data_IF_206514101385
#
_entry.id   IF_206514101385
#
_cell.length_a   1.000
_cell.length_b   1.000
_cell.length_c   1.000
_cell.angle_alpha   90.00
_cell.angle_beta   90.00
_cell.angle_gamma   90.00
#
_symmetry.space_group_name_H-M   'P 1'
#
loop_
_entity.id
_entity.type
_entity.pdbx_description
1 polymer ?
#
# COMPACT_ATOMS: atom_id res chain seq x y z
N UNK A 1 -8.99 12.66 2.67
CA UNK A 1 -8.31 11.37 2.52
C UNK A 1 -8.75 10.36 1.17
N UNK A 2 -9.92 10.08 0.92
CA UNK A 2 -10.22 9.13 -0.44
C UNK A 2 -9.80 9.46 -1.25
N UNK A 3 -10.03 10.86 -1.66
CA UNK A 3 -10.16 11.83 -2.86
C UNK A 3 -8.06 11.71 -3.54
N UNK A 4 -7.26 11.61 -2.51
CA UNK A 4 -5.86 11.40 -2.68
C UNK A 4 -5.89 9.57 -3.52
N UNK A 5 -6.93 8.83 -3.08
CA UNK A 5 -6.40 7.41 -3.44
C UNK A 5 -6.22 7.79 -5.31
N UNK A 6 -5.25 7.37 -5.55
CA UNK A 6 -4.83 6.51 -7.42
C UNK A 6 -6.39 5.91 -7.63
N UNK A 7 -6.70 6.23 -8.70
CA UNK A 7 -7.19 5.07 -9.51
C UNK A 7 -7.01 4.37 -9.80
N UNK A 8 -6.51 3.52 -9.19
CA UNK A 8 -6.04 2.23 -9.32
C UNK A 8 -6.69 0.94 -9.84
N UNK A 9 -7.66 1.34 -10.24
CA UNK A 9 -9.21 0.70 -11.16
C UNK A 9 -8.55 1.23 -12.95
N UNK A 10 -7.68 2.20 -12.98
CA UNK A 10 -7.15 2.43 -13.86
C UNK A 10 -5.95 1.55 -14.39
N UNK A 11 -5.40 0.84 -13.11
CA UNK A 11 -4.53 -0.38 -13.64
C UNK A 11 -4.92 -1.17 -14.31
N UNK A 12 -6.27 -1.52 -14.32
CA UNK A 12 -7.16 -3.01 -14.92
C UNK A 12 -8.17 -2.58 -16.19
N UNK A 13 -8.94 -0.97 -16.09
CA UNK A 13 -9.52 -0.34 -17.01
C UNK A 13 -9.04 0.45 -17.32
N UNK A 14 -8.09 1.31 -17.70
CA UNK A 14 -7.18 2.04 -18.79
C UNK A 14 -6.13 1.51 -19.35
N UNK A 15 -6.15 0.93 -20.72
CA UNK A 15 -5.15 0.34 -21.21
C UNK A 15 -3.98 1.38 -20.87
N UNK A 16 -4.32 2.30 -20.45
CA UNK A 16 -2.19 3.15 -20.70
C UNK A 16 -1.79 3.10 -19.54
N UNK A 17 -1.90 2.54 -18.35
CA UNK A 17 -1.17 2.04 -17.10
C UNK A 17 -1.59 0.64 -16.50
N UNK A 18 -2.11 -0.18 -17.51
CA UNK A 18 -2.31 -1.18 -16.62
C UNK A 18 -1.05 -2.18 -16.30
N UNK A 19 -1.23 -2.68 -14.96
CA UNK A 19 0.50 -3.08 -14.89
C UNK A 19 0.03 -4.71 -15.62
N UNK A 20 -0.59 -5.21 -16.36
CA UNK A 20 -1.01 -5.66 -17.34
C UNK A 20 -0.14 -5.59 -18.77
N UNK A 21 -0.43 -4.53 -18.80
CA UNK A 21 0.78 -3.75 -19.93
C UNK A 21 1.97 -3.54 -19.91
N UNK A 22 2.65 -3.40 -18.69
CA UNK A 22 3.79 -3.73 -18.07
C UNK A 22 4.65 -5.05 -18.21
N UNK A 23 3.64 -6.03 -17.51
CA UNK A 23 3.98 -7.83 -18.04
C UNK A 23 4.23 -8.13 -18.99
N UNK A 24 4.49 -9.51 -19.53
CA UNK A 24 4.13 -9.99 -20.74
C UNK A 24 3.21 -10.43 -21.04
N UNK A 25 1.99 -10.03 -20.07
CA UNK A 25 0.69 -10.55 -20.40
C UNK A 25 -0.23 -10.08 -21.62
N UNK A 26 0.29 -8.94 -22.39
CA UNK A 26 -0.45 -8.17 -23.58
C UNK A 26 1.18 -7.30 -23.68
N UNK A 27 0.84 -7.04 -25.41
CA UNK A 27 1.50 -5.48 -25.65
C UNK A 27 0.49 -4.46 -26.71
N UNK A 28 0.37 -3.57 -26.20
CA UNK A 28 -0.86 -2.72 -26.85
C UNK A 28 -0.19 -2.04 -28.08
N UNK A 29 -1.08 -2.11 -28.78
CA UNK A 29 -0.89 -1.21 -30.44
C UNK A 29 -0.74 -0.41 -30.58
N UNK A 30 0.24 0.21 -30.69
CA UNK A 30 0.69 1.99 -30.37
C UNK A 30 0.47 2.10 -32.45
N UNK A 31 -1.17 2.20 -32.44
CA UNK A 31 -1.58 2.85 -33.74
C UNK A 31 -2.08 4.67 -33.62
N UNK A 32 -1.73 5.11 -32.22
CA UNK A 32 -2.07 6.95 -32.30
C UNK A 32 -1.28 7.75 -31.40
N UNK A 33 -0.10 7.57 -31.83
CA UNK A 33 0.98 9.04 -31.26
C UNK A 33 1.17 8.74 -29.13
N UNK A 34 0.22 8.51 -28.84
CA UNK A 34 0.52 7.71 -27.49
C UNK A 34 1.84 7.22 -27.15
N UNK A 35 2.89 8.06 -26.87
CA UNK A 35 4.15 7.40 -26.38
C UNK A 35 3.97 6.26 -25.28
N UNK A 36 4.31 5.74 -26.04
CA UNK A 36 4.64 4.74 -25.33
C UNK A 36 4.02 4.03 -23.88
N UNK A 37 3.24 2.99 -23.94
CA UNK A 37 2.60 2.22 -23.25
C UNK A 37 3.36 1.11 -23.12
N UNK A 38 4.44 0.80 -24.01
CA UNK A 38 5.30 0.02 -24.43
C UNK A 38 7.01 0.10 -23.73
N UNK A 39 7.29 1.62 -23.24
CA UNK A 39 8.23 2.22 -23.16
C UNK A 39 8.84 1.40 -21.80
N UNK A 40 7.88 0.83 -21.11
CA UNK A 40 8.43 0.49 -19.60
C UNK A 40 9.07 -1.14 -20.15
N UNK A 41 8.34 -1.77 -20.95
CA UNK A 41 8.94 -3.33 -21.75
C UNK A 41 9.91 -3.16 -22.38
N UNK A 42 10.31 -1.91 -23.14
CA UNK A 42 11.59 -1.97 -23.78
C UNK A 42 12.68 -1.06 -23.14
N UNK A 43 12.83 -1.11 -21.92
CA UNK A 43 13.32 -0.25 -21.20
C UNK A 43 13.74 1.46 -21.25
N UNK A 44 12.54 1.96 -22.12
CA UNK A 44 13.02 3.34 -22.56
C UNK A 44 12.19 4.74 -21.38
N UNK A 45 12.82 4.11 -20.32
CA UNK A 45 12.68 4.76 -19.04
C UNK A 45 13.80 5.36 -18.31
N UNK A 46 14.15 6.41 -17.55
CA UNK A 46 15.04 7.09 -17.16
C UNK A 46 14.48 7.92 -15.66
N UNK A 47 15.54 8.11 -15.16
CA UNK A 47 14.97 8.86 -13.41
C UNK A 47 14.15 10.41 -13.77
N UNK A 48 14.36 10.77 -15.33
CA UNK A 48 13.41 11.79 -15.82
C UNK A 48 11.95 11.80 -15.26
N UNK A 49 11.30 10.48 -15.61
CA UNK A 49 10.20 10.02 -15.80
C UNK A 49 9.48 10.38 -14.47
N UNK A 50 8.57 11.35 -14.54
CA UNK A 50 7.62 12.16 -13.59
C UNK A 50 6.81 11.28 -12.98
N UNK A 51 6.19 10.68 -12.46
CA UNK A 51 4.64 9.71 -11.64
C UNK A 51 4.56 10.62 -10.71
N UNK A 52 3.31 10.98 -11.00
CA UNK A 52 2.66 12.14 -9.45
C UNK A 52 2.23 11.37 -8.34
N UNK A 53 2.22 9.73 -8.47
CA UNK A 53 1.95 9.07 -7.63
C UNK A 53 2.60 9.06 -6.44
N UNK A 54 3.78 9.56 -6.26
CA UNK A 54 5.01 9.98 -4.68
C UNK A 54 4.29 10.73 -4.14
N UNK A 55 3.98 12.01 -4.85
CA UNK A 55 3.26 13.57 -4.13
C UNK A 55 1.52 13.28 -3.53
N UNK A 56 0.92 12.32 -4.70
CA UNK A 56 0.02 12.09 -3.95
C UNK A 56 -0.41 11.20 -3.08
N UNK A 57 0.63 10.18 -3.36
CA UNK A 57 0.73 9.31 -1.98
C UNK A 57 0.62 10.21 -0.66
N UNK A 58 1.68 10.91 -0.48
CA UNK A 58 2.21 11.80 0.49
C UNK A 58 0.91 12.64 0.63
N UNK A 59 0.15 13.19 -0.13
CA UNK A 59 -0.66 14.42 0.26
C UNK A 59 -1.81 13.66 1.08
N UNK A 60 -2.27 12.52 0.78
CA UNK A 60 -3.05 11.36 1.03
C UNK A 60 -2.67 10.98 2.63
N UNK A 61 -1.20 10.58 3.08
CA UNK A 61 -0.59 10.40 4.10
C UNK A 61 -0.93 11.69 5.42
N UNK A 62 -0.68 12.79 4.85
CA UNK A 62 -0.72 13.88 5.43
C UNK A 62 -2.10 14.30 5.80
N UNK A 63 -3.07 14.09 4.86
CA UNK A 63 -4.52 14.24 4.88
C UNK A 63 -4.93 13.00 6.60
N UNK A 64 -4.67 11.83 6.00
CA UNK A 64 -4.83 10.93 7.37
C UNK A 64 -4.35 10.87 7.89
N UNK A 65 -3.20 11.56 8.40
CA UNK A 65 -2.41 11.63 9.67
C UNK A 65 -3.19 12.95 10.67
N UNK A 66 -3.79 14.43 9.40
CA UNK A 66 -4.37 15.15 10.46
C UNK A 66 -5.78 14.84 10.90
N UNK A 67 -6.34 13.89 10.15
CA UNK A 67 -7.97 12.91 10.58
C UNK A 67 -7.69 12.79 11.39
N UNK A 68 -6.70 11.39 11.81
CA UNK A 68 -6.27 11.02 13.11
C UNK A 68 -6.08 11.81 14.53
N UNK A 69 -5.30 12.92 14.28
CA UNK A 69 -4.95 13.57 15.32
C UNK A 69 -5.79 14.60 15.81
N UNK A 70 -7.29 15.28 15.21
CA UNK A 70 -7.71 15.76 15.40
C UNK A 70 -9.22 15.45 15.50
N UNK A 71 -9.84 14.72 15.11
CA UNK A 71 -11.35 14.29 14.90
C UNK A 71 -12.12 13.74 16.15
N UNK A 72 -11.36 13.62 17.17
CA UNK A 72 -11.56 13.85 18.61
C UNK A 72 -12.12 14.90 19.46
N UNK A 73 -11.51 15.69 18.43
CA UNK A 73 -12.17 17.61 18.85
C UNK A 73 -13.36 17.52 18.61
N UNK A 74 -14.13 17.10 17.35
CA UNK A 74 -15.33 16.97 17.02
C UNK A 74 -16.40 16.45 18.06
N UNK A 75 -17.47 17.36 18.16
CA UNK A 75 -18.07 17.33 19.81
C UNK A 75 -19.68 16.91 19.13
N UNK A 76 -19.78 16.58 17.45
CA UNK A 76 -21.14 16.67 16.71
C UNK A 76 -21.01 14.83 16.74
N UNK A 77 -19.67 14.22 16.29
CA UNK A 77 -19.58 12.82 16.42
C UNK A 77 -19.86 11.82 17.72
N UNK A 78 -20.24 11.03 17.38
CA UNK A 78 -20.66 9.86 18.22
C UNK A 78 -19.02 8.84 18.60
N UNK A 79 -19.15 8.49 19.74
CA UNK A 79 -17.84 7.80 20.07
C UNK A 79 -17.30 6.89 18.89
N UNK A 80 -18.06 6.02 18.41
CA UNK A 80 -18.54 5.00 17.53
C UNK A 80 -18.26 5.54 15.97
N UNK A 81 -18.47 6.59 15.56
CA UNK A 81 -18.33 7.18 14.21
C UNK A 81 -16.76 7.71 14.59
N UNK A 82 -16.17 8.53 15.46
CA UNK A 82 -14.80 8.76 15.54
C UNK A 82 -14.19 7.56 15.83
N UNK A 83 -14.25 6.19 15.80
CA UNK A 83 -13.71 5.76 15.94
C UNK A 83 -13.59 4.82 14.60
N UNK A 84 -14.93 5.12 13.90
CA UNK A 84 -14.70 4.11 12.71
C UNK A 84 -14.01 5.30 11.48
N UNK A 85 -14.28 6.31 11.53
CA UNK A 85 -12.94 8.00 10.98
C UNK A 85 -11.91 7.27 11.24
N UNK A 86 -11.25 7.62 12.36
CA UNK A 86 -9.90 7.42 12.82
C UNK A 86 -9.91 5.75 12.20
N UNK A 87 -9.86 4.65 12.38
CA UNK A 87 -10.08 3.47 11.55
C UNK A 87 -9.75 3.29 9.96
N UNK A 88 -10.68 4.20 9.22
CA UNK A 88 -10.72 4.65 8.26
C UNK A 88 -9.50 5.41 7.35
N UNK A 89 -9.17 6.55 8.50
CA UNK A 89 -8.01 6.98 8.33
C UNK A 89 -6.79 6.33 8.30
N UNK A 90 -6.86 5.29 9.18
CA UNK A 90 -5.44 4.67 9.26
C UNK A 90 -5.09 3.36 8.24
N UNK A 91 -6.53 2.90 7.77
CA UNK A 91 -6.07 2.18 6.39
C UNK A 91 -5.60 2.60 5.27
N UNK A 92 -6.34 4.16 4.96
CA UNK A 92 -5.99 5.10 3.79
C UNK A 92 -4.82 5.15 3.65
N UNK A 93 -4.04 5.81 5.22
CA UNK A 93 -2.40 5.96 5.60
C UNK A 93 -1.75 4.49 4.96
N UNK A 94 -1.78 3.61 5.17
CA UNK A 94 -1.35 2.58 5.29
C UNK A 94 -1.45 1.87 3.89
N UNK A 95 -2.84 1.89 3.06
CA UNK A 95 -3.05 1.83 1.90
C UNK A 95 -1.95 2.92 1.01
N UNK A 96 -1.86 4.02 1.06
CA UNK A 96 -0.99 4.93 0.65
C UNK A 96 0.85 4.53 0.65
N UNK A 97 0.98 4.30 1.71
CA UNK A 97 2.41 3.49 1.77
C UNK A 97 2.38 2.01 1.26
N UNK A 98 1.14 0.96 1.26
CA UNK A 98 1.08 0.33 0.46
C UNK A 98 1.39 0.79 -1.55
N UNK A 99 0.52 1.56 -1.76
CA UNK A 99 0.89 2.47 -3.28
C UNK A 99 2.66 2.51 -3.37
N UNK A 100 2.88 3.50 -2.36
CA UNK A 100 4.40 3.44 -2.47
C UNK A 100 5.34 2.93 -2.53
N UNK A 101 4.91 1.65 -1.79
CA UNK A 101 5.88 0.48 -1.85
C UNK A 101 6.08 -0.41 -2.63
N UNK A 102 5.18 -0.40 -3.73
CA UNK A 102 4.70 -1.65 -4.95
C UNK A 102 5.79 -0.46 -5.82
N UNK A 103 5.18 0.75 -5.75
CA UNK A 103 6.08 1.63 -6.98
C UNK A 103 7.37 1.89 -6.80
N UNK A 104 7.86 2.07 -5.26
CA UNK A 104 9.05 2.96 -5.77
C UNK A 104 9.97 2.05 -4.57
N UNK A 105 9.45 1.11 -3.81
CA UNK A 105 9.94 0.14 -2.89
C UNK A 105 10.28 0.89 -1.75
N UNK A 106 11.20 0.49 -0.78
CA UNK A 106 11.55 1.27 0.36
C UNK A 106 11.46 3.00 -0.07
N UNK A 107 10.71 3.17 1.49
CA UNK A 107 9.97 5.15 1.15
C UNK A 107 10.43 5.33 2.46
N UNK A 108 10.55 6.73 2.65
CA UNK A 108 10.06 7.40 4.16
C UNK A 108 8.64 7.19 4.65
N UNK A 109 8.54 6.49 6.36
CA UNK A 109 7.62 6.41 7.03
C UNK A 109 7.88 8.28 7.55
N UNK A 110 6.74 8.90 7.72
CA UNK A 110 6.76 9.85 8.16
C UNK A 110 5.71 10.17 9.37
N UNK A 111 6.28 10.71 10.44
CA UNK A 111 5.30 10.48 11.50
C UNK A 111 3.48 10.87 11.56
N UNK A 112 3.20 10.05 12.72
CA UNK A 112 1.47 10.42 12.32
C UNK A 112 1.36 11.42 12.95
N UNK A 113 2.11 12.49 13.83
CA UNK A 113 2.17 13.60 14.07
C UNK A 113 2.10 14.93 13.52
N UNK A 114 1.46 15.53 13.29
CA UNK A 114 1.18 16.59 12.38
C UNK A 114 2.53 17.78 12.41
N UNK A 115 3.07 17.92 11.32
CA UNK A 115 4.23 18.28 11.41
C UNK A 115 3.73 19.78 11.12
N UNK A 116 3.89 20.49 12.00
CA UNK A 116 4.20 22.22 11.61
C UNK A 116 4.90 22.65 10.35
N UNK A 117 4.33 23.45 9.82
CA UNK A 117 4.91 24.06 8.34
C UNK A 117 5.50 24.90 8.92
N UNK A 118 5.54 25.62 10.18
CA UNK A 118 6.58 26.37 10.71
C UNK A 118 7.95 25.77 10.34
N UNK A 119 8.60 24.44 10.86
CA UNK A 119 9.42 23.97 11.27
C UNK A 119 10.34 24.14 9.88
N UNK A 120 11.66 23.88 10.26
CA UNK A 120 12.85 23.62 9.40
C UNK A 120 12.57 23.09 8.28
N UNK A 121 12.86 22.88 6.79
CA UNK A 121 12.91 22.13 5.92
C UNK A 121 13.99 20.65 6.17
N UNK A 122 14.73 20.81 6.90
CA UNK A 122 15.99 20.12 7.19
C UNK A 122 15.43 19.05 8.31
N UNK A 123 14.46 19.55 8.77
CA UNK A 123 13.87 18.71 10.27
C UNK A 123 13.11 17.44 9.67
N UNK A 124 12.33 18.10 8.34
CA UNK A 124 11.13 17.72 7.59
C UNK A 124 11.91 16.40 6.52
N UNK A 125 13.44 16.04 6.66
CA UNK A 125 14.32 15.29 5.57
C UNK A 125 14.11 13.88 6.60
N UNK A 126 13.04 12.92 6.00
CA UNK A 126 13.45 11.74 6.66
C UNK A 126 14.04 10.84 5.72
N UNK A 127 14.88 10.19 6.00
CA UNK A 127 15.52 9.06 5.29
C UNK A 127 14.51 8.17 5.01
N UNK A 128 15.11 6.90 3.82
CA UNK A 128 14.29 6.30 3.78
C UNK A 128 14.10 4.61 4.61
N UNK A 129 13.12 4.08 4.71
CA UNK A 129 13.12 2.88 5.74
C UNK A 129 12.92 1.87 5.04
N UNK A 130 13.65 0.36 5.26
CA UNK A 130 13.72 -0.59 4.43
C UNK A 130 12.56 -0.91 4.02
N UNK A 131 12.59 -1.80 3.20
CA UNK A 131 11.15 -2.75 2.46
C UNK A 131 10.83 -3.30 4.07
N UNK A 132 11.34 -4.01 4.50
CA UNK A 132 10.69 -4.55 5.34
C UNK A 132 9.96 -3.62 6.61
N UNK A 133 10.44 -2.57 7.00
CA UNK A 133 9.99 -1.37 7.79
C UNK A 133 9.17 -1.33 7.38
N UNK A 134 8.74 -0.89 6.22
CA UNK A 134 7.40 -0.53 5.32
C UNK A 134 6.35 -1.78 5.70
N UNK A 135 7.28 -2.58 4.89
CA UNK A 135 5.17 -3.88 5.29
C UNK A 135 5.48 -4.09 6.77
N UNK A 136 6.14 -4.07 7.88
CA UNK A 136 5.86 -4.18 9.27
C UNK A 136 5.10 -3.01 9.95
N UNK A 137 5.13 -2.11 9.50
CA UNK A 137 4.33 -0.72 9.36
C UNK A 137 2.75 -0.90 8.96
N UNK A 138 2.36 -0.88 7.85
CA UNK A 138 1.75 -1.33 7.11
C UNK A 138 0.85 -2.74 7.90
N UNK A 139 1.72 -3.76 7.89
CA UNK A 139 0.55 -5.32 8.09
C UNK A 139 0.04 -4.37 10.18
N UNK A 140 0.95 -3.78 10.91
CA UNK A 140 0.31 -3.57 12.23
C UNK A 140 -0.74 -2.81 11.85
N UNK A 141 -0.74 -1.79 11.03
CA UNK A 141 -1.98 -0.44 11.03
C UNK A 141 -3.06 -1.24 10.49
N UNK A 142 -3.34 -1.99 9.57
CA UNK A 142 -4.00 -2.58 9.01
C UNK A 142 -4.46 -3.54 9.81
N UNK A 143 -4.20 -4.08 10.96
CA UNK A 143 -4.52 -5.04 12.13
C UNK A 143 -5.10 -4.10 12.61
N UNK A 144 -4.75 -2.95 13.34
CA UNK A 144 -5.43 -1.56 14.07
C UNK A 144 -6.81 -1.35 13.64
N UNK A 145 -6.57 -1.12 12.24
CA UNK A 145 -7.77 -0.50 11.19
C UNK A 145 -9.11 -1.55 11.38
N UNK A 146 -8.72 -2.45 11.18
CA UNK A 146 -9.73 -3.61 11.08
C UNK A 146 -10.47 -4.19 12.17
N UNK A 147 -9.84 -3.48 13.69
CA UNK A 147 -10.13 -3.97 15.09
C UNK A 147 -11.80 -3.09 14.82
N UNK A 148 -11.65 -1.70 14.55
CA UNK A 148 -12.71 -0.94 14.32
C UNK A 148 -13.38 -0.66 13.21
N UNK A 149 -13.13 -0.86 12.11
CA UNK A 149 -13.86 -1.63 10.81
C UNK A 149 -14.95 -2.25 10.68
N UNK A 150 -16.27 -1.77 10.09
CA UNK A 150 -17.25 -3.03 9.70
C UNK A 150 -17.18 -3.87 9.02
N UNK A 151 -17.30 -5.09 8.77
CA UNK A 151 -17.37 -6.38 8.26
C UNK A 151 -17.70 -5.64 6.97
N UNK A 152 -19.21 -4.89 6.89
CA UNK A 152 -19.67 -4.84 5.76
C UNK A 152 -20.66 -3.36 5.93
N UNK A 153 -20.38 -2.48 4.71
CA UNK A 153 -20.97 -1.28 4.85
C UNK A 153 -22.50 -1.20 4.10
N UNK A 154 -22.94 -0.30 4.88
CA UNK A 154 -24.26 0.07 4.16
C UNK A 154 -24.02 0.51 2.76
N UNK A 155 -25.71 0.82 1.90
CA UNK A 155 -25.49 1.12 0.33
C UNK A 155 -24.73 2.35 0.51
N UNK A 156 -25.16 3.68 0.88
CA UNK A 156 -24.23 4.55 0.78
C UNK A 156 -23.02 4.69 1.22
N UNK A 157 -22.76 3.73 1.83
CA UNK A 157 -20.85 4.00 2.28
C UNK A 157 -20.03 2.88 2.17
N UNK A 158 -20.53 1.98 0.40
CA UNK A 158 -20.32 0.91 -0.31
C UNK A 158 -18.70 0.99 -0.52
N UNK A 159 -18.35 2.41 -0.70
CA UNK A 159 -16.58 2.67 -1.60
C UNK A 159 -16.30 2.82 0.07
N UNK A 160 -16.40 2.69 1.09
CA UNK A 160 -15.39 2.80 2.45
C UNK A 160 -14.91 1.59 2.60
N UNK A 161 -13.54 2.22 3.21
CA UNK A 161 -12.66 1.04 3.88
C UNK A 161 -13.80 -0.34 4.57
N UNK A 162 -13.64 -1.67 4.33
CA UNK A 162 -13.99 -2.70 5.31
C UNK A 162 -12.71 -2.98 6.36
N UNK A 163 -13.39 -4.36 7.07
CA UNK A 163 -12.29 -5.26 7.96
C UNK A 163 -11.70 -6.56 7.00
N UNK A 164 -12.37 -6.76 6.03
CA UNK A 164 -11.77 -7.09 4.88
C UNK A 164 -10.99 -6.92 4.03
N UNK A 165 -11.43 -5.56 4.01
CA UNK A 165 -10.36 -4.58 2.50
C UNK A 165 -8.62 -4.67 3.45
N UNK A 166 -8.83 -4.04 4.89
CA UNK A 166 -7.85 -4.01 5.87
C UNK A 166 -6.64 -5.15 5.70
N UNK A 167 -7.53 -6.31 6.10
CA UNK A 167 -6.70 -7.97 6.19
C UNK A 167 -6.17 -8.16 5.17
N UNK A 168 -7.52 -8.41 3.75
CA UNK A 168 -6.49 -8.36 2.19
C UNK A 168 -5.56 -7.44 1.90
N UNK A 169 -5.31 -6.33 2.04
CA UNK A 169 -4.65 -5.35 1.99
C UNK A 169 -2.49 -6.00 2.93
N UNK A 170 -2.83 -6.06 4.25
CA UNK A 170 -2.45 -6.71 4.95
C UNK A 170 -1.58 -8.01 4.32
N UNK A 171 -2.40 -8.46 4.04
CA UNK A 171 -2.01 -10.31 3.38
C UNK A 171 -1.09 -10.34 2.34
N UNK A 172 -1.46 -9.11 1.46
CA UNK A 172 -1.21 -8.90 -0.09
C UNK A 172 0.48 -8.55 0.53
N UNK A 173 0.72 -7.47 1.58
CA UNK A 173 1.83 -6.74 1.78
C UNK A 173 2.69 -8.15 2.29
N UNK A 174 2.18 -9.13 2.73
CA UNK A 174 3.78 -9.66 3.34
C UNK A 174 3.61 -10.89 2.68
N UNK A 175 3.03 -10.85 1.82
CA UNK A 175 2.80 -12.17 0.54
C UNK A 175 4.15 -11.14 -0.81
N UNK A 176 3.92 -10.06 -1.13
CA UNK A 176 5.46 -9.49 -1.86
C UNK A 176 6.69 -9.44 -1.04
N UNK A 177 6.90 -9.18 0.58
CA UNK A 177 7.56 -9.46 1.07
C UNK A 177 8.36 -10.73 1.42
N UNK A 178 7.48 -11.59 1.31
CA UNK A 178 7.82 -13.07 1.31
C UNK A 178 8.72 -13.47 -0.06
N UNK A 179 7.92 -12.78 -1.56
CA UNK A 179 8.22 -13.16 -2.60
C UNK A 179 9.55 -13.03 -3.00
N UNK A 180 10.13 -14.07 -3.84
CA UNK A 180 11.71 -14.01 -4.07
C UNK A 180 12.96 -12.84 -4.20
N UNK A 181 11.75 -11.54 -4.93
CA UNK A 181 12.34 -10.26 -5.30
C UNK A 181 12.64 -9.38 -3.71
N UNK A 182 11.66 -10.05 -3.23
CA UNK A 182 12.09 -9.03 -1.57
C UNK A 182 12.86 -9.53 -0.69
N UNK A 183 12.68 -11.23 -0.75
CA UNK A 183 13.38 -12.23 0.43
C UNK A 183 14.53 -13.47 -0.58
N UNK A 184 15.60 -12.98 -0.49
CA UNK A 184 16.73 -13.23 -1.47
C UNK A 184 16.83 -15.08 -1.32
N UNK A 185 16.58 -16.06 -2.25
CA UNK A 185 17.13 -17.20 -2.11
C UNK A 185 18.25 -17.15 -1.62
N UNK A 186 19.05 -18.77 -1.05
CA UNK A 186 19.77 -18.39 -0.57
C UNK A 186 21.20 -18.76 -1.80
N UNK A 187 20.64 -19.35 -2.93
CA UNK A 187 21.74 -19.05 -3.85
C UNK A 187 21.95 -17.77 -4.57
N UNK A 188 21.11 -16.53 -4.31
CA UNK A 188 21.12 -15.26 -4.47
C UNK A 188 21.48 -14.35 -3.42
N UNK A 189 22.44 -14.43 -2.69
CA UNK A 189 22.62 -13.73 -1.42
C UNK A 189 22.86 -12.73 -1.67
N UNK A 190 23.38 -11.99 -2.75
CA UNK A 190 24.02 -10.49 -2.47
C UNK A 190 23.01 -9.91 -3.56
N UNK A 191 21.46 -9.96 -4.13
CA UNK A 191 21.42 -9.23 -4.42
C UNK A 191 20.85 -8.00 -3.78
N UNK A 192 20.66 -6.70 -4.35
CA UNK A 192 20.42 -5.47 -3.69
C UNK A 192 21.64 -5.20 -2.78
N UNK A 193 22.68 -6.14 -2.74
CA UNK A 193 23.73 -5.26 -1.50
C UNK A 193 24.12 -3.91 -1.69
N UNK A 194 23.34 -3.44 -2.89
CA UNK A 194 24.43 -1.83 -2.83
C UNK A 194 23.05 -0.81 -2.51
N UNK A 195 22.12 -1.51 -2.39
CA UNK A 195 20.88 -0.47 -2.48
C UNK A 195 20.39 0.10 -1.37
N UNK A 196 20.90 1.27 -1.16
CA UNK A 196 21.34 1.97 0.48
C UNK A 196 21.14 2.93 0.23
N UNK A 197 20.78 3.97 1.54
CA UNK A 197 20.66 5.47 1.97
C UNK A 197 21.81 5.63 1.66
N UNK A 198 21.49 6.98 2.03
CA UNK A 198 22.59 8.22 1.98
C UNK A 198 23.68 8.25 3.01
N UNK A 199 23.01 7.16 4.19
CA UNK A 199 23.67 7.04 5.79
C UNK A 199 24.17 4.95 5.52
N UNK A 200 24.47 4.74 4.08
CA UNK A 200 24.90 3.32 3.85
C UNK A 200 24.40 2.59 4.69
N UNK A 201 22.96 2.54 5.45
CA UNK A 201 21.43 1.17 5.33
C UNK A 201 21.15 0.97 4.26
N UNK A 202 21.49 -0.62 4.41
CA UNK A 202 20.76 -1.80 3.15
C UNK A 202 19.05 -1.74 3.47
N UNK A 203 18.51 -1.21 2.43
CA UNK A 203 17.21 -1.23 1.96
C UNK A 203 16.53 -2.06 2.14
N UNK A 204 17.33 -3.23 1.54
CA UNK A 204 16.23 -4.78 1.26
C UNK A 204 16.75 -5.95 2.05
N UNK A 205 16.19 -6.79 2.63
CA UNK A 205 16.34 -8.12 2.90
C UNK A 205 17.74 -8.68 2.05
N UNK A 206 19.25 -8.96 3.04
CA UNK A 206 19.98 -9.67 2.18
C UNK A 206 20.14 -11.43 2.77
N UNK A 207 19.50 -11.85 3.59
CA UNK A 207 19.01 -13.07 4.04
C UNK A 207 17.72 -13.49 3.80
N UNK A 208 17.65 -14.55 3.07
CA UNK A 208 16.49 -15.47 3.17
C UNK A 208 15.76 -15.74 4.81
N UNK A 209 14.66 -15.42 4.68
CA UNK A 209 13.95 -15.64 6.32
C UNK A 209 12.05 -16.34 5.31
N UNK A 210 12.72 -17.58 6.02
CA UNK A 210 11.20 -18.51 5.86
C UNK A 210 10.06 -18.38 6.39
N UNK A 211 10.48 -17.36 7.64
CA UNK A 211 9.22 -16.64 8.63
C UNK A 211 8.04 -15.89 8.23
N UNK A 212 8.92 -15.24 6.95
CA UNK A 212 8.16 -14.25 5.79
C UNK A 212 6.89 -14.82 5.05
N UNK A 213 6.94 -16.25 4.76
CA UNK A 213 6.25 -16.86 4.15
C UNK A 213 4.97 -17.49 5.27
N UNK A 214 5.34 -17.61 6.48
CA UNK A 214 3.99 -17.93 7.42
C UNK A 214 3.23 -17.03 7.71
N UNK A 215 3.93 -15.63 8.06
CA UNK A 215 3.30 -14.47 8.06
C UNK A 215 2.16 -14.34 6.87
N UNK A 216 2.57 -14.35 6.15
CA UNK A 216 1.74 -14.00 4.91
C UNK A 216 0.89 -15.33 4.55
N UNK A 217 0.79 -16.61 5.23
CA UNK A 217 -0.26 -17.58 5.36
C UNK A 217 -1.04 -17.26 5.97
N UNK A 218 -0.66 -17.04 7.70
CA UNK A 218 -1.29 -16.78 8.57
C UNK A 218 -2.48 -15.17 8.27
N UNK A 219 -1.54 -14.01 7.54
CA UNK A 219 -2.72 -13.59 7.19
C UNK A 219 -3.60 -13.28 6.31
N UNK A 220 -3.57 -14.22 5.15
CA UNK A 220 -4.67 -15.18 4.12
C UNK A 220 -5.37 -15.82 4.92
N UNK A 221 -4.98 -16.85 5.73
CA UNK A 221 -5.82 -17.27 6.55
C UNK A 221 -6.76 -16.24 7.54
N UNK A 222 -6.43 -15.33 8.27
CA UNK A 222 -7.28 -14.32 8.73
C UNK A 222 -8.48 -13.85 7.53
N UNK A 223 -7.78 -13.85 6.46
CA UNK A 223 -9.19 -13.24 5.55
C UNK A 223 -10.24 -14.17 5.04
N UNK A 224 -9.88 -15.73 5.22
CA UNK A 224 -10.68 -16.92 4.78
C UNK A 224 -11.28 -16.96 5.89
N UNK A 225 -11.26 -16.90 7.61
CA UNK A 225 -12.05 -16.97 8.46
C UNK A 225 -12.55 -16.20 8.78
N UNK A 226 -12.34 -14.58 8.37
CA UNK A 226 -13.20 -13.47 8.32
C UNK A 226 -14.67 -14.05 7.23
N UNK A 227 -14.39 -14.51 6.19
CA UNK A 227 -14.89 -14.69 4.72
C UNK A 227 -15.47 -15.98 5.55
N UNK A 228 -15.41 -17.32 6.03
CA UNK A 228 -16.29 -18.14 6.24
C UNK A 228 -17.00 -18.22 7.59
N UNK A 229 -16.41 -17.21 8.55
CA UNK A 229 -17.22 -16.82 9.89
C UNK A 229 -18.82 -16.15 9.95
N UNK A 230 -18.34 -15.54 8.52
CA UNK A 230 -19.64 -14.06 8.54
C UNK A 230 -20.28 -14.56 7.40
N UNK A 231 -19.80 -14.32 6.32
CA UNK A 231 -20.24 -15.08 5.30
C UNK A 231 -20.31 -13.62 4.25
N UNK A 232 -19.66 -12.56 4.77
CA UNK A 232 -19.89 -11.60 4.09
C UNK A 232 -19.31 -11.46 2.40
N UNK A 233 -18.49 -12.38 2.45
CA UNK A 233 -17.42 -12.52 1.16
C UNK A 233 -17.78 -14.05 0.90
N UNK A 234 -18.10 -14.58 -0.66
CA UNK A 234 -18.38 -15.97 -0.67
C UNK A 234 -17.68 -15.87 -2.44
N UNK A 235 -16.80 -16.98 -2.77
CA UNK A 235 -16.84 -17.18 -4.09
C UNK A 235 -17.92 -17.02 -5.21
N UNK A 236 -18.47 -16.32 -6.24
CA UNK A 236 -19.35 -16.92 -7.08
C UNK A 236 -19.34 -18.43 -7.85
N UNK A 237 -20.27 -19.19 -7.52
CA UNK A 237 -20.06 -20.50 -7.94
C UNK A 237 -20.68 -20.31 -9.43
N UNK A 238 -19.84 -20.62 -10.16
CA UNK A 238 -19.99 -20.55 -11.69
C UNK A 238 -20.96 -21.63 -11.96
N UNK A 239 -22.03 -21.30 -12.65
CA UNK A 239 -23.09 -22.45 -13.05
C UNK A 239 -22.26 -23.12 -14.31
N UNK A 240 -21.93 -24.07 -13.88
CA UNK A 240 -21.62 -25.35 -15.28
C UNK A 240 -22.75 -25.20 -16.24
#
# INVERSE_FOLDING_TARGET
CYNCLLETNLEITRIFYSTTNFADDMIFNETSGAISYNAFKFGQYDNTWTNNSYIRCYEGIRQASILISNVDINEELTEEEIADYKAQARFLRSYFYWLLLRKYGPVPLVPEETISIDGDYTSMSYPRNSYDEVVDYISKEMVLAAQALPEKRDRQNINRATKGAALAVRAKALLYTASPINNPRPEDPDKFSDFTDHQGRILMAQTYDESKWAKAAAAAKDVIDLATKTGVYKLYPAPY
#
